data_IF_362352337859
#
_entry.id   IF_362352337859
#
_cell.length_a   1.000
_cell.length_b   1.000
_cell.length_c   1.000
_cell.angle_alpha   90.00
_cell.angle_beta   90.00
_cell.angle_gamma   90.00
#
_symmetry.space_group_name_H-M   'P 1'
#
loop_
_entity.id
_entity.type
_entity.pdbx_description
1 polymer ?
#
# COMPACT_ATOMS: atom_id res chain seq x y z
N UNK A 1 28.84 -6.87 0.89
CA UNK A 1 28.49 -8.44 1.28
C UNK A 1 27.01 -8.33 1.28
N UNK A 2 26.91 -9.39 0.48
CA UNK A 2 25.18 -10.15 0.04
C UNK A 2 25.25 -10.67 1.72
N UNK A 3 23.95 -10.26 1.82
CA UNK A 3 23.18 -11.21 3.03
C UNK A 3 21.94 -12.40 2.40
N UNK A 4 21.82 -13.37 2.70
CA UNK A 4 20.76 -14.46 2.37
C UNK A 4 19.81 -14.80 3.53
N UNK A 5 18.40 -14.46 3.13
CA UNK A 5 17.20 -14.50 3.89
C UNK A 5 16.75 -15.91 3.47
N UNK A 6 16.94 -16.59 4.64
CA UNK A 6 15.76 -18.10 4.20
C UNK A 6 14.80 -17.59 5.07
N UNK A 7 13.49 -18.35 4.42
CA UNK A 7 12.09 -18.19 5.38
C UNK A 7 11.45 -19.49 5.47
N UNK A 8 11.16 -20.07 7.01
CA UNK A 8 10.33 -21.29 6.83
C UNK A 8 9.09 -20.26 6.64
N UNK A 9 8.19 -21.12 5.93
CA UNK A 9 6.51 -20.68 5.78
C UNK A 9 5.96 -22.15 5.08
N UNK A 10 4.47 -22.11 5.30
CA UNK A 10 3.96 -23.94 4.72
C UNK A 10 3.26 -23.67 3.28
N UNK A 11 3.61 -24.60 2.92
CA UNK A 11 3.67 -25.15 1.82
C UNK A 11 3.28 -24.28 1.08
N UNK A 12 1.35 -24.25 1.24
CA UNK A 12 0.48 -23.42 0.49
C UNK A 12 1.06 -21.96 0.85
N UNK A 13 1.71 -21.43 1.56
CA UNK A 13 1.91 -19.88 1.90
C UNK A 13 2.73 -19.68 0.31
N UNK A 14 3.68 -20.77 0.51
CA UNK A 14 5.42 -20.60 -1.04
C UNK A 14 4.69 -20.86 -2.02
N UNK A 15 3.58 -21.10 -2.20
CA UNK A 15 2.66 -21.50 -3.64
C UNK A 15 1.86 -20.12 -3.99
N UNK A 16 1.62 -20.25 -2.99
CA UNK A 16 0.71 -18.95 -3.60
C UNK A 16 1.38 -17.50 -3.71
N UNK A 17 2.92 -17.41 -3.10
CA UNK A 17 3.73 -16.54 -3.07
C UNK A 17 4.15 -16.35 -4.06
N UNK A 18 4.65 -17.82 -4.87
CA UNK A 18 5.10 -17.82 -6.16
C UNK A 18 3.90 -17.51 -7.28
N UNK A 19 3.00 -17.86 -6.95
CA UNK A 19 1.83 -17.80 -8.08
C UNK A 19 1.78 -16.11 -8.40
N UNK A 20 1.77 -15.41 -7.04
CA UNK A 20 1.36 -14.25 -7.12
C UNK A 20 2.76 -13.45 -8.00
N UNK A 21 4.13 -13.71 -7.20
CA UNK A 21 5.10 -13.52 -8.10
C UNK A 21 4.97 -13.35 -9.97
N UNK A 22 4.50 -14.12 -10.30
CA UNK A 22 4.57 -15.10 -11.65
C UNK A 22 3.07 -14.01 -12.26
N UNK A 23 1.86 -13.94 -11.64
CA UNK A 23 1.04 -13.48 -11.84
C UNK A 23 1.13 -12.12 -12.33
N UNK A 24 1.72 -11.34 -11.55
CA UNK A 24 1.88 -10.12 -11.11
C UNK A 24 3.36 -9.97 -12.25
N UNK A 25 3.88 -10.22 -12.80
CA UNK A 25 5.03 -10.41 -14.32
C UNK A 25 6.25 -10.47 -13.32
N UNK A 26 6.78 -10.82 -12.03
CA UNK A 26 8.44 -10.75 -11.24
C UNK A 26 8.80 -11.97 -11.74
N UNK A 27 10.01 -11.46 -11.92
CA UNK A 27 10.89 -12.74 -12.40
C UNK A 27 11.50 -13.54 -11.48
N UNK A 28 11.29 -13.14 -10.03
CA UNK A 28 11.94 -14.02 -8.77
C UNK A 28 10.81 -13.63 -7.99
N UNK A 29 10.55 -14.68 -7.15
CA UNK A 29 10.00 -14.13 -5.89
C UNK A 29 11.04 -13.64 -4.79
N UNK A 30 12.35 -13.17 -4.73
CA UNK A 30 13.16 -12.06 -4.27
C UNK A 30 12.60 -10.91 -5.03
N UNK A 31 12.42 -10.67 -6.59
CA UNK A 31 11.76 -9.42 -6.56
C UNK A 31 10.85 -9.04 -6.05
N UNK A 32 10.04 -9.75 -6.29
CA UNK A 32 8.77 -10.15 -5.70
C UNK A 32 8.72 -8.93 -4.11
N UNK A 33 9.61 -9.86 -3.67
CA UNK A 33 9.48 -9.64 -1.89
C UNK A 33 10.23 -7.84 -1.45
N UNK A 34 11.04 -7.86 -2.24
CA UNK A 34 11.87 -6.38 -2.06
C UNK A 34 10.89 -5.53 -2.42
N UNK A 35 10.34 -5.72 -3.67
CA UNK A 35 8.99 -4.71 -3.97
C UNK A 35 8.39 -4.51 -2.78
N UNK A 36 7.62 -5.60 -2.29
CA UNK A 36 6.55 -5.59 -0.96
C UNK A 36 6.98 -4.58 0.02
N UNK A 37 8.48 -5.24 0.32
CA UNK A 37 9.50 -4.66 1.31
C UNK A 37 9.46 -3.15 1.24
N UNK A 38 9.36 -2.66 -0.42
CA UNK A 38 9.58 -0.50 -0.18
C UNK A 38 8.44 -1.05 -0.36
N UNK A 39 7.38 -1.81 -0.78
CA UNK A 39 5.90 -0.89 -0.75
C UNK A 39 5.25 -0.53 0.85
N UNK A 40 6.23 -1.50 1.97
CA UNK A 40 5.49 -1.41 3.17
C UNK A 40 5.83 0.18 3.75
N UNK A 41 7.35 0.17 3.29
CA UNK A 41 7.99 1.77 3.66
C UNK A 41 7.22 2.71 3.28
N UNK A 42 6.42 3.10 1.51
CA UNK A 42 5.59 3.46 1.73
C UNK A 42 3.97 4.14 2.03
N UNK A 43 3.63 3.02 2.75
CA UNK A 43 2.55 2.79 3.25
C UNK A 43 2.46 3.61 4.69
N UNK A 44 1.11 4.85 4.44
CA UNK A 44 0.66 5.57 5.43
C UNK A 44 0.48 4.63 6.75
N UNK A 45 0.67 4.99 7.65
CA UNK A 45 0.87 4.36 9.26
C UNK A 45 -1.16 4.83 9.44
N UNK A 46 -1.60 3.74 10.54
CA UNK A 46 -2.93 4.12 11.09
C UNK A 46 -3.35 4.64 11.57
N UNK A 47 -2.10 5.53 12.64
CA UNK A 47 -2.01 6.56 13.26
C UNK A 47 -2.27 8.06 12.32
N UNK A 48 -1.53 7.65 11.49
CA UNK A 48 -1.71 9.20 10.56
C UNK A 48 -2.87 9.20 9.81
N UNK A 49 -3.26 8.09 9.34
CA UNK A 49 -4.29 7.61 8.48
C UNK A 49 -5.09 8.39 9.40
N UNK A 50 -5.63 7.87 10.95
CA UNK A 50 -6.66 8.37 11.57
C UNK A 50 -6.39 9.89 11.80
N UNK A 51 -5.24 10.62 12.03
CA UNK A 51 -5.10 11.73 12.00
C UNK A 51 -6.01 12.69 10.54
N UNK A 52 -5.13 12.01 9.60
CA UNK A 52 -6.30 12.76 8.56
C UNK A 52 -7.37 12.78 8.22
N UNK A 53 -8.41 12.04 8.49
CA UNK A 53 -9.55 11.65 8.40
C UNK A 53 -10.04 12.47 9.93
N UNK A 54 -9.79 12.85 10.79
CA UNK A 54 -10.23 13.54 11.73
C UNK A 54 -9.94 14.70 11.09
N UNK A 55 -9.02 15.37 10.77
CA UNK A 55 -8.80 16.85 10.06
C UNK A 55 -9.81 17.19 8.96
N UNK A 56 -9.81 16.19 7.93
CA UNK A 56 -10.74 16.46 7.22
C UNK A 56 -12.50 16.61 7.17
N UNK A 57 -12.57 15.54 8.73
CA UNK A 57 -14.28 15.85 9.08
C UNK A 57 -14.34 17.42 9.79
N UNK A 58 -13.01 17.95 10.32
CA UNK A 58 -13.08 19.34 11.13
C UNK A 58 -13.28 19.93 9.93
N UNK A 59 -12.19 20.09 8.93
CA UNK A 59 -12.87 21.04 7.44
C UNK A 59 -13.65 20.85 6.85
N UNK A 60 -14.24 19.84 6.90
CA UNK A 60 -15.81 19.69 6.03
C UNK A 60 -16.38 20.15 7.55
N UNK A 61 -16.81 19.79 8.46
CA UNK A 61 -17.93 21.05 9.66
C UNK A 61 -17.57 22.10 9.63
N UNK A 62 -16.14 22.70 9.09
CA UNK A 62 -15.90 23.82 8.78
C UNK A 62 -16.52 25.35 7.76
N UNK A 63 -17.17 24.37 6.96
CA UNK A 63 -17.31 24.73 5.44
C UNK A 63 -16.29 24.52 4.52
N UNK A 64 -15.06 24.51 4.63
CA UNK A 64 -14.02 24.77 3.92
C UNK A 64 -14.13 23.56 3.00
N UNK A 65 -15.52 22.80 2.73
CA UNK A 65 -15.09 22.07 1.41
C UNK A 65 -16.23 22.79 0.36
N UNK A 66 -15.51 22.19 -0.63
CA UNK A 66 -17.00 22.85 -1.87
C UNK A 66 -17.67 21.81 -2.42
N UNK A 67 -19.11 22.16 -2.70
CA UNK A 67 -19.94 21.63 -3.20
C UNK A 67 -19.55 22.05 -4.84
N UNK A 68 -18.67 20.99 -4.98
CA UNK A 68 -18.61 20.84 -6.89
C UNK A 68 -20.11 19.94 -7.32
N UNK A 69 -20.57 20.71 -8.76
CA UNK A 69 -21.63 19.76 -9.56
C UNK A 69 -21.11 18.89 -10.54
N UNK A 70 -19.54 18.92 -10.93
CA UNK A 70 -19.26 18.25 -11.68
C UNK A 70 -17.67 17.96 -11.43
N UNK A 71 -16.60 16.93 -12.08
CA UNK A 71 -15.57 17.13 -12.09
C UNK A 71 -14.46 18.02 -12.13
N UNK A 72 -15.02 19.15 -13.07
CA UNK A 72 -14.91 20.51 -14.02
C UNK A 72 -14.75 21.47 -12.87
N UNK A 73 -15.23 21.52 -11.82
CA UNK A 73 -15.02 22.20 -10.98
C UNK A 73 -14.03 22.22 -9.78
N UNK A 74 -13.44 20.99 -9.91
CA UNK A 74 -12.59 20.61 -9.15
C UNK A 74 -10.82 20.83 -9.66
N UNK A 75 -11.20 21.84 -10.89
CA UNK A 75 -9.36 21.92 -11.77
C UNK A 75 -9.35 23.35 -11.66
#
# INVERSE_FOLDING_TARGET
MRQVLSLSLPITDVRQIKTFAKKRGYSSVSSYVKYLLKADEDLISETELLKTVKHARKEYRAGKSIKAKSLADLV
#
